data_IF_894329538164
#
_entry.id   IF_894329538164
#
_cell.length_a   1.000
_cell.length_b   1.000
_cell.length_c   1.000
_cell.angle_alpha   90.00
_cell.angle_beta   90.00
_cell.angle_gamma   90.00
#
_symmetry.space_group_name_H-M   'P 1'
#
loop_
_entity.id
_entity.type
_entity.pdbx_description
1 polymer ?
#
# COMPACT_ATOMS: atom_id res chain seq x y z
N UNK A 1 1.92 1.20 -7.42
CA UNK A 1 3.19 1.79 -7.77
C UNK A 1 3.42 1.98 -9.37
N UNK A 2 3.92 3.09 -9.81
CA UNK A 2 3.70 3.15 -11.32
C UNK A 2 5.20 3.14 -11.88
N UNK A 3 5.10 2.16 -13.18
CA UNK A 3 6.41 2.04 -13.65
C UNK A 3 7.34 3.37 -13.80
N UNK A 4 8.78 2.85 -13.64
CA UNK A 4 9.40 3.86 -13.32
C UNK A 4 9.58 5.19 -14.86
N UNK A 5 9.68 4.42 -15.93
CA UNK A 5 9.63 5.09 -17.15
C UNK A 5 8.28 6.06 -17.16
N UNK A 6 7.15 5.64 -17.12
CA UNK A 6 6.08 6.60 -16.65
C UNK A 6 6.02 8.01 -16.45
N UNK A 7 6.62 7.25 -14.88
CA UNK A 7 6.58 8.54 -13.56
C UNK A 7 7.89 9.64 -14.27
N UNK A 8 9.04 9.29 -14.91
CA UNK A 8 9.84 10.11 -15.82
C UNK A 8 9.65 10.75 -16.96
N UNK A 9 8.84 9.92 -17.59
CA UNK A 9 8.34 11.21 -19.11
C UNK A 9 6.69 11.72 -18.42
N UNK A 10 6.58 11.15 -16.91
CA UNK A 10 5.13 12.26 -16.70
C UNK A 10 5.74 12.94 -15.26
N UNK A 11 7.12 13.71 -14.70
CA UNK A 11 7.84 13.56 -13.64
C UNK A 11 6.55 15.36 -13.39
N UNK A 12 6.63 15.95 -14.21
CA UNK A 12 5.45 17.31 -13.60
C UNK A 12 4.17 16.95 -13.38
N UNK A 13 3.73 15.91 -13.82
CA UNK A 13 2.34 15.63 -13.28
C UNK A 13 2.81 14.97 -12.12
N UNK A 14 3.54 14.12 -11.25
CA UNK A 14 3.89 13.68 -10.54
C UNK A 14 4.10 14.86 -9.30
N UNK A 15 5.25 15.90 -9.39
CA UNK A 15 5.07 16.65 -8.44
C UNK A 15 3.89 17.32 -8.27
N UNK A 16 2.81 18.19 -9.03
CA UNK A 16 1.47 18.05 -9.37
C UNK A 16 0.82 17.64 -8.22
N UNK A 17 0.80 16.31 -8.59
CA UNK A 17 -0.13 15.37 -7.95
C UNK A 17 0.30 15.09 -6.32
N UNK A 18 1.97 15.08 -6.03
CA UNK A 18 2.21 15.29 -4.41
C UNK A 18 2.08 16.59 -3.74
N UNK A 19 1.86 17.31 -5.25
CA UNK A 19 2.02 18.66 -4.05
C UNK A 19 0.15 19.01 -3.98
N UNK A 20 -0.53 18.70 -4.59
CA UNK A 20 -2.07 18.71 -4.36
C UNK A 20 -2.87 17.73 -2.96
N UNK A 21 -1.81 16.72 -3.03
CA UNK A 21 -2.11 15.74 -1.70
C UNK A 21 -0.71 16.37 -0.28
N UNK A 22 -0.63 17.00 -0.84
CA UNK A 22 0.39 17.55 0.75
C UNK A 22 1.56 16.32 1.34
N UNK A 23 1.98 15.37 -0.33
CA UNK A 23 2.59 14.31 0.18
C UNK A 23 4.25 14.87 -0.31
N UNK A 24 5.15 14.73 0.67
CA UNK A 24 6.96 15.09 0.43
C UNK A 24 7.40 13.75 -0.39
N UNK A 25 7.83 14.21 -1.34
CA UNK A 25 8.61 13.36 -2.27
C UNK A 25 9.94 14.13 -2.54
N UNK A 26 10.93 13.42 -1.93
CA UNK A 26 12.33 13.99 -3.09
C UNK A 26 12.65 13.86 -4.08
N UNK A 27 12.11 15.02 -5.24
CA UNK A 27 12.10 14.95 -6.65
C UNK A 27 13.73 14.80 -7.43
N UNK A 28 14.40 15.77 -6.52
CA UNK A 28 15.94 16.04 -6.54
C UNK A 28 16.70 14.86 -6.52
N UNK A 29 16.50 13.70 -5.29
CA UNK A 29 17.08 13.11 -4.43
C UNK A 29 16.92 11.27 -5.69
N UNK A 30 15.28 11.77 -6.22
CA UNK A 30 14.91 10.51 -7.11
C UNK A 30 15.39 10.86 -8.81
N UNK A 31 15.47 11.97 -9.03
CA UNK A 31 16.41 12.32 -10.76
C UNK A 31 17.86 11.86 -10.20
N UNK A 32 18.49 12.52 -9.53
CA UNK A 32 20.14 11.61 -9.08
C UNK A 32 20.01 10.14 -8.73
N UNK A 33 19.42 9.49 -8.10
CA UNK A 33 18.98 8.26 -8.31
C UNK A 33 18.62 7.40 -9.40
N UNK A 34 17.66 7.87 -10.21
CA UNK A 34 17.07 7.58 -11.53
C UNK A 34 18.40 7.35 -12.17
N UNK A 35 19.18 8.13 -12.73
CA UNK A 35 20.49 8.71 -13.39
C UNK A 35 21.28 8.05 -12.77
N UNK A 36 22.07 7.78 -11.91
CA UNK A 36 23.13 7.16 -11.48
C UNK A 36 22.60 5.29 -11.68
N UNK A 37 21.08 5.45 -11.27
CA UNK A 37 21.36 3.94 -12.00
C UNK A 37 21.47 3.40 -12.78
N UNK A 38 20.43 4.07 -14.12
CA UNK A 38 21.12 3.92 -15.42
C UNK A 38 22.27 4.32 -16.15
N UNK A 39 23.25 4.87 -15.13
CA UNK A 39 24.52 5.02 -15.28
C UNK A 39 24.99 3.44 -15.09
N UNK A 40 24.96 2.85 -13.93
CA UNK A 40 26.04 1.87 -12.99
C UNK A 40 24.76 0.83 -14.13
N UNK A 41 23.88 0.27 -14.72
CA UNK A 41 23.21 -0.47 -15.23
C UNK A 41 23.99 -0.81 -16.57
N UNK A 42 23.99 0.64 -17.33
CA UNK A 42 24.73 0.54 -18.50
C UNK A 42 26.09 0.13 -18.77
N UNK A 43 27.03 0.51 -17.58
CA UNK A 43 28.42 -0.17 -17.33
C UNK A 43 28.45 -1.32 -17.19
N UNK A 44 27.55 -2.34 -16.34
CA UNK A 44 27.47 -3.36 -15.99
C UNK A 44 27.41 -4.08 -17.24
N UNK A 45 26.28 -3.66 -17.97
CA UNK A 45 26.12 -4.40 -19.67
C UNK A 45 26.70 -4.35 -20.65
N UNK A 46 27.33 -3.06 -20.75
CA UNK A 46 29.24 -2.97 -21.26
C UNK A 46 29.96 -4.05 -20.84
N UNK A 47 30.55 -3.98 -19.35
CA UNK A 47 31.41 -4.90 -18.88
C UNK A 47 30.92 -6.55 -19.39
N UNK A 48 29.92 -7.00 -19.17
CA UNK A 48 28.98 -8.43 -19.37
C UNK A 48 29.51 -8.24 -20.71
N UNK A 49 29.14 -7.99 -21.73
CA UNK A 49 29.39 -7.85 -23.19
C UNK A 49 30.91 -8.21 -23.47
N UNK A 50 31.63 -7.25 -22.71
CA UNK A 50 33.69 -7.64 -23.15
C UNK A 50 33.56 -8.68 -22.36
N UNK A 51 33.22 -8.56 -21.31
CA UNK A 51 33.39 -10.04 -20.61
C UNK A 51 32.93 -11.27 -21.16
N UNK A 52 31.90 -11.56 -21.97
CA UNK A 52 31.30 -12.68 -22.80
C UNK A 52 32.53 -12.61 -24.22
N UNK A 53 32.96 -11.60 -24.78
CA UNK A 53 33.88 -11.41 -26.11
C UNK A 53 34.93 -11.73 -25.43
N UNK A 54 35.45 -11.98 -24.45
CA UNK A 54 36.85 -12.55 -23.53
C UNK A 54 36.84 -13.94 -23.81
N UNK A 55 35.83 -14.28 -22.96
CA UNK A 55 35.52 -15.91 -22.76
C UNK A 55 35.15 -17.15 -24.03
N UNK A 56 34.84 -15.67 -25.48
CA UNK A 56 34.91 -16.65 -26.47
C UNK A 56 36.31 -16.59 -27.23
N UNK A 57 36.73 -15.63 -27.00
CA UNK A 57 38.40 -15.64 -27.37
C UNK A 57 39.00 -16.61 -27.11
N UNK A 58 38.98 -16.77 -25.65
CA UNK A 58 40.06 -17.84 -24.89
C UNK A 58 39.46 -19.28 -25.13
N UNK A 59 38.49 -19.57 -25.33
CA UNK A 59 38.14 -20.82 -25.95
C UNK A 59 38.42 -21.20 -27.84
N UNK A 60 38.70 -20.25 -28.22
CA UNK A 60 39.46 -19.91 -29.86
C UNK A 60 41.03 -20.49 -29.35
N UNK A 61 41.52 -20.10 -28.81
CA UNK A 61 42.91 -20.19 -28.04
C UNK A 61 43.50 -21.61 -28.07
N UNK A 62 42.70 -22.62 -28.20
CA UNK A 62 43.09 -23.88 -27.76
C UNK A 62 44.68 -24.19 -27.40
N UNK A 63 45.25 -23.93 -26.12
CA UNK A 63 46.38 -24.12 -25.87
C UNK A 63 47.18 -22.88 -25.49
N UNK A 64 47.21 -21.84 -26.51
CA UNK A 64 48.01 -21.00 -26.28
C UNK A 64 48.09 -20.20 -24.82
N UNK A 65 49.07 -20.82 -23.84
CA UNK A 65 49.20 -20.68 -22.54
C UNK A 65 49.77 -18.94 -22.61
N UNK A 66 50.40 -18.58 -23.20
CA UNK A 66 51.35 -17.28 -23.15
C UNK A 66 50.46 -16.08 -24.01
N UNK A 67 49.35 -16.60 -24.93
CA UNK A 67 47.97 -15.70 -25.03
C UNK A 67 47.26 -15.06 -24.98
N UNK A 68 46.87 -16.76 -23.60
CA UNK A 68 45.70 -16.51 -22.80
C UNK A 68 46.18 -15.64 -21.61
N UNK A 69 46.97 -15.76 -20.45
CA UNK A 69 47.12 -14.75 -19.56
C UNK A 69 46.66 -13.53 -19.50
N UNK A 70 46.80 -12.70 -20.66
CA UNK A 70 46.54 -11.37 -20.27
C UNK A 70 44.96 -11.59 -21.02
N UNK A 71 44.54 -12.19 -21.44
CA UNK A 71 42.63 -12.16 -21.20
C UNK A 71 42.05 -12.79 -20.60
N UNK A 72 42.93 -14.07 -19.52
CA UNK A 72 42.37 -13.79 -18.23
C UNK A 72 42.25 -13.00 -17.17
N UNK A 73 43.18 -12.15 -17.08
CA UNK A 73 43.50 -10.64 -16.35
C UNK A 73 42.40 -10.16 -16.44
N UNK A 74 42.48 -9.47 -17.75
CA UNK A 74 41.38 -8.70 -18.50
C UNK A 74 40.48 -9.16 -17.72
N UNK A 75 39.25 -10.55 -18.10
CA UNK A 75 38.47 -11.13 -17.68
C UNK A 75 37.73 -11.13 -16.32
N UNK A 76 39.04 -11.34 -15.21
CA UNK A 76 39.21 -11.12 -14.29
C UNK A 76 38.84 -9.96 -13.54
N UNK A 77 39.47 -8.70 -13.72
CA UNK A 77 39.12 -7.27 -13.59
C UNK A 77 37.63 -7.08 -14.09
N UNK A 78 37.29 -7.40 -15.42
CA UNK A 78 36.09 -7.22 -15.73
C UNK A 78 34.97 -7.52 -14.68
N UNK A 79 35.44 -8.99 -14.51
CA UNK A 79 34.38 -9.75 -13.14
C UNK A 79 34.00 -9.02 -11.74
N UNK A 80 35.37 -8.17 -11.57
CA UNK A 80 35.50 -7.40 -10.09
C UNK A 80 34.71 -6.67 -10.09
N UNK A 81 34.94 -5.46 -11.28
CA UNK A 81 34.46 -4.10 -11.48
C UNK A 81 32.69 -4.53 -11.34
N UNK A 82 32.31 -5.24 -12.71
CA UNK A 82 30.84 -6.00 -12.39
C UNK A 82 29.79 -6.24 -10.90
N UNK A 83 31.02 -7.04 -10.33
CA UNK A 83 30.73 -7.25 -8.67
C UNK A 83 30.41 -6.12 -8.23
N UNK A 84 31.69 -4.94 -8.25
CA UNK A 84 31.58 -3.61 -7.13
C UNK A 84 30.04 -2.95 -8.40
N UNK A 85 30.34 -2.64 -9.25
CA UNK A 85 28.85 -1.90 -9.30
C UNK A 85 27.67 -2.47 -8.88
N UNK A 86 27.75 -3.77 -9.19
CA UNK A 86 26.09 -4.28 -8.85
C UNK A 86 26.16 -4.51 -7.39
N UNK A 87 27.20 -4.49 -6.73
CA UNK A 87 26.69 -3.59 -5.14
C UNK A 87 26.57 -2.40 -4.85
N UNK A 88 26.95 -2.08 -5.82
CA UNK A 88 26.54 -0.11 -5.78
C UNK A 88 25.02 0.10 -6.38
N UNK A 89 24.82 -0.53 -7.52
CA UNK A 89 23.54 -0.80 -7.83
C UNK A 89 22.52 -1.33 -6.75
N UNK A 90 22.71 -2.04 -5.78
CA UNK A 90 21.69 -2.65 -5.40
C UNK A 90 21.62 -1.74 -3.70
N UNK A 91 22.24 -0.77 -3.55
CA UNK A 91 22.41 0.09 -2.54
C UNK A 91 21.41 1.16 -3.33
N UNK A 92 21.80 1.53 -4.59
CA UNK A 92 21.17 2.38 -5.17
C UNK A 92 19.34 2.03 -5.40
N UNK A 93 18.89 0.68 -5.77
CA UNK A 93 17.80 0.51 -5.57
C UNK A 93 17.32 0.55 -4.50
N UNK A 94 17.89 -0.24 -3.05
CA UNK A 94 17.16 0.00 -2.28
C UNK A 94 16.52 1.42 -1.93
N UNK A 95 17.37 2.75 -2.08
CA UNK A 95 17.28 3.74 -1.69
C UNK A 95 15.92 4.86 -2.42
N UNK A 96 16.17 4.51 -3.99
CA UNK A 96 15.26 4.57 -5.07
C UNK A 96 13.91 4.02 -4.40
N UNK A 97 13.55 2.74 -4.65
CA UNK A 97 12.53 1.84 -4.54
C UNK A 97 11.65 2.96 -2.86
N UNK A 98 12.67 3.41 -1.59
CA UNK A 98 11.81 4.02 -0.60
C UNK A 98 11.14 5.19 -1.30
N UNK A 99 12.07 5.89 -2.21
CA UNK A 99 11.48 7.33 -3.03
C UNK A 99 10.15 6.96 -3.66
N UNK A 100 10.00 5.70 -4.47
CA UNK A 100 8.66 5.03 -5.47
C UNK A 100 7.89 5.25 -4.16
N UNK A 101 7.82 4.43 -3.01
CA UNK A 101 6.88 3.64 -2.05
C UNK A 101 6.33 5.26 -1.74
N UNK A 102 7.12 6.61 -1.56
CA UNK A 102 5.97 7.68 -1.29
C UNK A 102 5.24 8.37 -2.40
N UNK A 103 5.44 8.37 -3.57
CA UNK A 103 4.99 8.97 -4.80
C UNK A 103 3.39 8.54 -4.67
N UNK A 104 2.58 9.46 -4.18
CA UNK A 104 0.99 8.69 -4.45
C UNK A 104 0.40 8.98 -5.62
N UNK A 105 -1.11 8.20 -5.96
CA UNK A 105 -1.43 8.39 -7.01
C UNK A 105 -1.97 9.55 -7.67
N UNK A 106 -2.02 9.18 -8.81
CA UNK A 106 -2.03 10.74 -9.71
C UNK A 106 -3.91 11.32 -9.57
N UNK A 107 -4.11 12.32 -8.68
CA UNK A 107 -5.72 12.64 -8.68
C UNK A 107 -6.13 12.70 -9.98
N UNK A 108 -7.79 12.15 -10.58
CA UNK A 108 -8.40 12.11 -11.66
C UNK A 108 -8.88 13.92 -12.22
N UNK A 109 -8.74 14.03 -13.17
CA UNK A 109 -9.22 15.60 -13.28
C UNK A 109 -10.02 15.80 -13.24
N UNK A 110 -10.90 15.42 -12.63
CA UNK A 110 -12.48 15.41 -12.17
C UNK A 110 -12.68 15.81 -10.89
N UNK A 111 -11.50 14.98 -9.99
CA UNK A 111 -11.61 15.70 -8.29
C UNK A 111 -11.27 17.47 -8.27
N UNK A 112 -11.89 17.91 -7.81
CA UNK A 112 -11.72 19.06 -7.17
C UNK A 112 -10.48 19.68 -6.31
N UNK A 113 -10.13 20.85 -6.78
CA UNK A 113 -8.89 21.43 -5.87
C UNK A 113 -9.24 21.57 -4.68
N UNK A 114 -8.52 20.89 -3.56
CA UNK A 114 -8.60 21.41 -2.28
C UNK A 114 -7.76 21.29 -1.12
N UNK A 115 -7.17 21.95 -0.45
CA UNK A 115 -6.05 21.97 0.97
C UNK A 115 -6.99 20.67 2.34
N UNK A 116 -7.46 20.77 1.95
CA UNK A 116 -8.80 20.07 2.85
C UNK A 116 -9.83 19.78 2.93
N UNK A 117 -10.66 18.97 3.89
CA UNK A 117 -12.51 18.07 4.03
C UNK A 117 -13.37 19.83 3.63
N UNK A 118 -12.61 20.98 4.17
CA UNK A 118 -13.52 22.10 3.93
C UNK A 118 -13.52 22.80 2.77
N UNK A 119 -12.56 21.86 1.46
CA UNK A 119 -12.58 22.07 -0.11
C UNK A 119 -13.57 21.18 -0.59
N UNK A 120 -14.49 20.19 0.09
CA UNK A 120 -14.70 19.14 -0.25
C UNK A 120 -16.40 19.67 -1.18
N UNK A 121 -17.00 18.91 -2.32
CA UNK A 121 -18.05 19.50 -2.60
C UNK A 121 -19.16 18.50 -2.80
N UNK A 122 -20.00 19.20 -1.93
CA UNK A 122 -21.40 18.25 -1.91
C UNK A 122 -22.07 17.74 -3.29
N UNK A 123 -21.64 16.59 -3.50
CA UNK A 123 -22.49 16.20 -5.10
C UNK A 123 -23.91 15.55 -5.28
N UNK A 124 -24.21 15.57 -4.20
CA UNK A 124 -25.55 14.52 -4.19
C UNK A 124 -26.25 14.51 -1.97
N UNK A 125 -27.19 14.64 -1.94
CA UNK A 125 -28.12 14.71 -0.77
C UNK A 125 -29.36 14.01 -0.82
N UNK A 126 -29.87 13.00 0.10
CA UNK A 126 -31.16 12.82 -0.17
C UNK A 126 -31.57 11.83 1.53
N UNK A 127 -33.01 12.62 1.51
CA UNK A 127 -34.02 12.18 2.73
C UNK A 127 -33.68 13.68 3.02
N UNK A 128 -34.86 13.68 4.03
CA UNK A 128 -34.66 15.05 4.67
C UNK A 128 -34.47 14.94 6.53
N UNK A 129 -33.48 15.68 6.80
CA UNK A 129 -33.59 16.01 8.39
C UNK A 129 -34.83 16.42 9.31
N UNK A 130 -35.54 15.99 9.72
CA UNK A 130 -36.59 16.31 10.45
C UNK A 130 -35.82 16.94 11.88
N UNK A 131 -36.74 18.18 11.93
CA UNK A 131 -36.60 19.10 13.14
C UNK A 131 -37.22 17.96 14.33
N UNK A 132 -36.71 18.23 15.52
CA UNK A 132 -36.99 17.37 16.26
C UNK A 132 -37.70 18.40 17.46
N UNK A 133 -38.77 18.11 17.90
CA UNK A 133 -39.43 18.91 19.05
C UNK A 133 -38.83 18.44 20.56
N UNK A 134 -37.50 17.51 20.81
CA UNK A 134 -37.01 17.56 22.02
C UNK A 134 -35.58 17.11 21.68
N UNK A 135 -35.16 17.33 23.23
CA UNK A 135 -33.18 17.37 23.02
C UNK A 135 -32.56 16.10 22.39
N UNK A 136 -32.00 16.23 21.14
CA UNK A 136 -31.76 15.05 20.83
C UNK A 136 -30.22 13.98 21.42
N UNK A 137 -30.93 13.17 22.25
CA UNK A 137 -29.92 12.31 22.94
C UNK A 137 -28.63 12.19 21.82
N UNK A 138 -27.01 12.11 22.41
CA UNK A 138 -25.98 11.01 21.42
C UNK A 138 -26.19 9.54 21.48
N UNK A 139 -25.69 9.02 20.29
CA UNK A 139 -25.45 7.65 20.19
C UNK A 139 -25.15 6.87 21.44
N UNK A 140 -24.08 7.55 21.89
CA UNK A 140 -23.31 6.49 23.37
C UNK A 140 -24.40 6.81 24.60
N UNK A 141 -24.93 8.16 24.73
CA UNK A 141 -26.23 8.10 25.86
C UNK A 141 -27.20 7.34 25.76
N UNK A 142 -27.86 7.07 24.43
CA UNK A 142 -29.36 6.06 23.97
C UNK A 142 -28.85 4.96 24.34
N UNK A 143 -27.95 4.16 23.59
CA UNK A 143 -26.83 3.14 24.22
C UNK A 143 -26.46 2.68 25.59
N UNK A 144 -26.51 3.64 26.18
CA UNK A 144 -26.39 3.67 27.90
C UNK A 144 -27.44 3.55 28.33
N UNK A 145 -28.47 4.00 28.47
CA UNK A 145 -29.88 4.42 28.62
C UNK A 145 -30.82 3.37 28.29
N UNK A 146 -30.40 2.55 27.24
CA UNK A 146 -31.19 1.15 26.78
C UNK A 146 -30.31 0.18 27.24
N UNK A 147 -29.21 -0.32 27.72
CA UNK A 147 -28.68 -1.14 28.04
C UNK A 147 -27.65 -1.89 27.33
N UNK A 148 -27.72 -1.86 26.08
CA UNK A 148 -27.37 -2.18 24.74
C UNK A 148 -25.66 -1.71 24.44
N UNK A 149 -24.95 -0.55 25.19
CA UNK A 149 -23.97 -0.36 24.41
C UNK A 149 -23.18 0.28 26.04
N UNK A 150 -22.12 -0.44 26.04
CA UNK A 150 -21.25 -0.18 27.46
C UNK A 150 -19.44 0.14 27.02
N UNK A 151 -19.34 1.00 27.36
CA UNK A 151 -17.90 1.74 26.99
C UNK A 151 -17.26 0.99 28.40
N UNK A 152 -17.87 1.05 29.44
CA UNK A 152 -16.94 0.70 31.09
C UNK A 152 -16.37 -0.71 30.40
N UNK A 153 -16.84 -1.51 30.41
CA UNK A 153 -16.81 -2.70 30.38
C UNK A 153 -15.59 -2.80 29.04
N UNK A 154 -15.92 -2.03 28.00
CA UNK A 154 -14.42 -2.38 27.22
C UNK A 154 -13.41 -2.02 27.57
N UNK A 155 -13.70 -0.51 27.87
CA UNK A 155 -12.10 -0.17 29.45
C UNK A 155 -11.79 -1.16 29.99
N UNK A 156 -12.53 -1.73 30.35
CA UNK A 156 -12.26 -2.72 31.31
C UNK A 156 -11.48 -4.05 30.90
N UNK A 157 -11.89 -4.30 29.36
CA UNK A 157 -11.06 -5.45 29.33
C UNK A 157 -9.92 -5.27 27.68
N UNK A 158 -9.99 -3.88 27.51
CA UNK A 158 -8.99 -3.44 26.32
C UNK A 158 -8.18 -1.99 26.59
N UNK A 159 -9.10 -1.27 26.84
CA UNK A 159 -8.90 0.46 27.28
C UNK A 159 -10.16 0.74 26.56
N UNK A 160 -9.37 2.39 26.52
CA UNK A 160 -10.48 3.20 25.17
C UNK A 160 -10.62 2.86 23.97
N UNK A 161 -12.04 3.48 23.55
CA UNK A 161 -12.41 3.79 22.24
C UNK A 161 -12.43 1.75 21.78
N UNK A 162 -12.48 1.12 23.06
CA UNK A 162 -13.47 -0.81 22.38
C UNK A 162 -14.88 -0.42 23.25
N UNK A 163 -15.93 -0.54 22.19
CA UNK A 163 -17.52 -0.43 22.67
C UNK A 163 -18.17 -1.78 23.38
N UNK A 164 -18.65 -2.22 24.34
CA UNK A 164 -19.28 -4.01 24.29
C UNK A 164 -20.65 -3.85 23.94
N UNK A 165 -21.46 -3.93 22.86
CA UNK A 165 -22.66 -4.31 22.79
C UNK A 165 -23.18 -5.76 23.18
N UNK A 166 -24.28 -5.28 24.11
CA UNK A 166 -25.21 -5.92 25.04
C UNK A 166 -26.43 -6.38 24.25
N UNK A 167 -26.93 -7.53 24.66
CA UNK A 167 -28.52 -8.18 24.14
C UNK A 167 -29.19 -7.37 22.56
N UNK A 168 -29.82 -6.38 22.60
CA UNK A 168 -30.53 -5.92 21.25
C UNK A 168 -29.17 -5.35 20.69
N UNK A 169 -28.73 -4.27 21.57
CA UNK A 169 -27.32 -3.95 20.56
C UNK A 169 -26.57 -4.54 19.61
N UNK A 170 -25.91 -5.46 20.68
CA UNK A 170 -25.30 -6.81 19.87
C UNK A 170 -25.99 -7.46 18.31
N UNK A 171 -27.51 -7.83 18.73
CA UNK A 171 -28.39 -8.64 17.71
C UNK A 171 -28.07 -6.91 16.36
N UNK A 172 -28.46 -5.83 16.53
CA UNK A 172 -28.41 -4.91 15.51
C UNK A 172 -27.42 -4.94 14.72
N UNK A 173 -26.09 -5.28 15.76
CA UNK A 173 -24.85 -5.05 15.21
C UNK A 173 -24.97 -6.16 14.18
N UNK A 174 -25.07 -7.64 14.27
CA UNK A 174 -25.05 -8.12 13.25
C UNK A 174 -26.32 -8.11 12.01
N UNK A 175 -27.17 -7.63 12.60
CA UNK A 175 -28.35 -7.53 11.60
C UNK A 175 -28.00 -6.60 10.51
N UNK A 176 -27.25 -5.57 11.01
CA UNK A 176 -26.62 -4.46 9.75
C UNK A 176 -25.71 -5.64 9.04
N UNK A 177 -25.11 -6.44 9.28
CA UNK A 177 -23.72 -6.92 8.63
C UNK A 177 -24.63 -7.73 7.99
N UNK A 178 -25.46 -8.43 8.25
CA UNK A 178 -26.02 -9.40 7.26
C UNK A 178 -26.82 -8.91 6.39
N UNK A 179 -27.71 -7.55 6.50
CA UNK A 179 -28.39 -7.05 5.76
C UNK A 179 -27.54 -6.13 4.44
N UNK A 180 -26.12 -5.80 5.03
CA UNK A 180 -25.35 -5.23 3.99
C UNK A 180 -24.95 -6.07 3.03
N UNK A 181 -24.21 -7.50 3.52
CA UNK A 181 -23.78 -8.65 2.83
C UNK A 181 -25.11 -8.87 1.76
N UNK A 182 -26.04 -9.13 2.47
CA UNK A 182 -27.16 -9.57 1.68
C UNK A 182 -27.96 -8.83 0.22
N UNK A 183 -27.42 -7.60 0.71
CA UNK A 183 -27.60 -6.86 -0.18
C UNK A 183 -26.74 -6.31 -1.35
N UNK A 184 -25.56 -6.41 -1.36
CA UNK A 184 -24.22 -6.55 -1.89
C UNK A 184 -24.38 -7.88 -2.65
N UNK A 185 -24.75 -8.96 -2.19
CA UNK A 185 -24.62 -10.67 -3.15
C UNK A 185 -25.93 -10.37 -3.87
N UNK A 186 -27.12 -9.93 -3.70
CA UNK A 186 -28.15 -9.17 -4.49
C UNK A 186 -27.95 -8.13 -5.62
N UNK A 187 -26.80 -7.68 -5.34
CA UNK A 187 -25.92 -6.99 -6.95
C UNK A 187 -24.76 -7.39 -7.56
N UNK A 188 -24.60 -8.76 -7.41
CA UNK A 188 -24.14 -9.10 -8.05
C UNK A 188 -22.50 -9.41 -7.30
N UNK A 189 -22.27 -8.57 -6.07
CA UNK A 189 -21.31 -9.29 -5.62
C UNK A 189 -21.24 -10.52 -5.24
N UNK A 190 -19.91 -11.61 -5.20
CA UNK A 190 -19.12 -12.95 -4.47
C UNK A 190 -19.19 -12.24 -2.93
N UNK A 191 -19.63 -13.39 -1.94
CA UNK A 191 -19.20 -13.31 -0.38
C UNK A 191 -17.99 -13.84 -0.14
N UNK A 192 -17.09 -13.25 0.49
CA UNK A 192 -15.85 -13.33 0.32
C UNK A 192 -15.51 -13.93 2.07
N UNK A 193 -14.84 -15.13 2.38
CA UNK A 193 -14.26 -14.85 4.20
C UNK A 193 -12.89 -15.03 3.79
N UNK A 194 -12.34 -14.03 4.62
CA UNK A 194 -10.77 -13.33 4.37
C UNK A 194 -10.30 -13.57 5.76
N UNK A 195 -8.93 -13.73 5.68
CA UNK A 195 -8.01 -13.61 7.06
C UNK A 195 -8.22 -12.38 7.28
N UNK A 196 -8.25 -11.93 8.72
CA UNK A 196 -8.13 -10.81 9.46
C UNK A 196 -6.39 -10.34 9.83
N UNK A 197 -5.71 -11.29 9.66
CA UNK A 197 -4.12 -11.32 10.05
C UNK A 197 -3.22 -11.44 8.50
N UNK A 198 -2.80 -10.56 8.09
CA UNK A 198 -2.17 -10.68 6.57
C UNK A 198 -0.49 -10.27 6.76
N UNK A 199 0.34 -10.75 5.68
CA UNK A 199 1.12 -10.06 5.32
C UNK A 199 1.65 -8.67 5.01
N UNK A 200 3.07 -8.29 5.87
CA UNK A 200 4.02 -7.01 5.25
C UNK A 200 3.35 -6.70 3.50
N UNK A 201 3.58 -7.73 2.69
CA UNK A 201 3.63 -7.26 1.22
C UNK A 201 2.07 -7.26 0.95
N UNK A 202 0.90 -8.22 1.78
CA UNK A 202 -0.47 -7.48 1.53
C UNK A 202 -0.69 -6.24 1.49
N UNK A 203 -0.09 -5.71 2.67
CA UNK A 203 -0.61 -4.21 3.40
C UNK A 203 0.59 -3.20 2.24
N UNK A 204 1.28 -3.53 1.78
CA UNK A 204 2.48 -2.62 0.87
C UNK A 204 1.62 -2.97 -0.24
N UNK A 205 1.04 -3.90 -0.61
CA UNK A 205 0.03 -4.10 -2.08
C UNK A 205 -1.46 -3.40 -2.10
N UNK A 206 -1.82 -2.54 -1.17
CA UNK A 206 -2.91 -1.88 -1.68
C UNK A 206 -2.76 -0.50 -0.56
N UNK A 207 -1.13 -0.29 -0.54
CA UNK A 207 -0.56 1.40 0.13
C UNK A 207 -0.60 1.15 1.47
N UNK A 208 -0.89 0.73 2.51
CA UNK A 208 -0.59 1.44 4.14
C UNK A 208 0.41 1.20 4.07
N UNK A 209 1.34 -0.13 3.69
CA UNK A 209 3.04 0.05 3.76
C UNK A 209 3.24 0.86 2.93
N UNK A 210 4.24 1.71 2.88
CA UNK A 210 5.14 2.03 4.59
C UNK A 210 4.97 3.13 5.19
N UNK A 211 4.11 3.92 4.82
CA UNK A 211 3.30 5.35 5.29
C UNK A 211 2.17 5.08 5.95
N UNK A 212 1.96 4.14 6.33
CA UNK A 212 0.90 4.21 7.75
C UNK A 212 0.98 3.26 8.22
N UNK A 213 2.27 2.68 8.54
CA UNK A 213 2.80 1.46 9.27
C UNK A 213 2.41 1.46 10.65
N UNK A 214 2.77 2.96 11.22
CA UNK A 214 2.51 2.68 12.88
C UNK A 214 1.17 3.59 13.04
N UNK A 215 0.56 3.23 12.39
CA UNK A 215 -1.04 3.26 12.49
C UNK A 215 -1.53 1.64 12.51
N UNK A 216 -1.06 0.76 12.37
CA UNK A 216 -1.48 -0.53 12.38
C UNK A 216 -1.25 -1.36 13.18
N UNK A 217 -1.74 -2.06 14.00
CA UNK A 217 -1.52 -3.12 15.07
C UNK A 217 -0.79 -4.25 14.32
N UNK A 218 0.76 -4.43 14.47
CA UNK A 218 1.82 -5.56 14.19
C UNK A 218 1.92 -6.61 15.20
N UNK A 219 2.21 -7.48 14.70
CA UNK A 219 2.05 -8.70 15.46
C UNK A 219 4.20 -9.29 15.14
N UNK A 220 4.87 -8.66 15.66
CA UNK A 220 6.47 -8.24 15.79
C UNK A 220 7.11 -9.93 15.39
N UNK A 221 6.53 -10.50 16.41
CA UNK A 221 6.69 -11.90 15.87
C UNK A 221 6.80 -12.78 14.77
N UNK A 222 5.69 -12.52 14.42
CA UNK A 222 5.40 -13.12 12.73
C UNK A 222 5.40 -12.84 11.94
N UNK A 223 5.50 -11.06 11.57
CA UNK A 223 5.67 -10.22 10.65
C UNK A 223 4.24 -10.05 9.92
N UNK A 224 3.46 -10.12 10.88
CA UNK A 224 1.95 -10.39 10.59
C UNK A 224 0.98 -8.69 10.91
N UNK A 225 0.27 -8.19 10.35
CA UNK A 225 -0.51 -7.33 10.56
C UNK A 225 -1.88 -7.59 10.71
N UNK A 226 -2.91 -6.85 11.76
CA UNK A 226 -3.95 -6.85 11.88
C UNK A 226 -4.38 -6.07 10.66
N UNK A 227 -5.89 -6.19 9.95
CA UNK A 227 -6.14 -5.39 8.99
C UNK A 227 -6.91 -4.06 9.48
N UNK A 228 -6.71 -3.28 8.86
CA UNK A 228 -7.54 -1.55 9.05
C UNK A 228 -8.62 -2.00 8.51
N UNK A 229 -8.96 -2.80 7.33
CA UNK A 229 -10.23 -2.60 6.26
C UNK A 229 -10.52 -3.90 5.69
N UNK A 230 -10.91 -5.06 5.32
CA UNK A 230 -11.09 -5.99 4.31
C UNK A 230 -10.55 -5.68 2.83
N UNK A 231 -10.44 -4.45 2.65
CA UNK A 231 -10.29 -4.03 1.42
C UNK A 231 -8.65 -4.90 1.25
N UNK A 232 -7.81 -4.94 1.99
CA UNK A 232 -6.52 -5.04 1.94
C UNK A 232 -6.21 -6.64 2.00
N UNK A 233 -6.93 -7.65 2.50
CA UNK A 233 -7.08 -9.14 2.02
C UNK A 233 -7.40 -9.08 0.89
N UNK A 234 -8.87 -8.99 0.40
CA UNK A 234 -9.85 -8.77 -0.51
C UNK A 234 -9.24 -8.33 -1.97
N UNK A 235 -8.54 -7.21 -1.81
CA UNK A 235 -7.79 -6.41 -2.87
C UNK A 235 -6.79 -7.75 -3.40
N UNK A 236 -6.15 -8.28 -2.38
CA UNK A 236 -4.52 -9.44 -2.20
C UNK A 236 -5.46 -10.72 -2.83
N UNK A 237 -6.64 -11.02 -2.77
CA UNK A 237 -6.99 -12.19 -3.58
C UNK A 237 -6.44 -12.58 -4.83
N UNK A 238 -6.34 -11.35 -5.48
CA UNK A 238 -5.54 -11.34 -6.58
C UNK A 238 -4.55 -11.20 -7.28
N UNK A 239 -3.19 -10.78 -6.38
CA UNK A 239 -2.46 -10.42 -6.46
C UNK A 239 -1.58 -11.74 -7.24
N UNK A 240 -0.64 -11.38 -8.27
CA UNK A 240 0.50 -11.86 -8.79
C UNK A 240 -0.22 -13.17 -9.81
N UNK A 241 -1.77 -13.22 -10.00
CA UNK A 241 -2.18 -13.37 -11.03
C UNK A 241 -2.82 -12.95 -12.28
N UNK A 242 -3.00 -13.50 -13.73
CA UNK A 242 -3.01 -13.22 -14.55
C UNK A 242 -4.58 -12.97 -14.86
N UNK A 243 -5.55 -12.32 -15.37
CA UNK A 243 -6.70 -12.16 -14.97
C UNK A 243 -7.26 -12.33 -16.54
N UNK A 244 -8.53 -13.32 -17.13
CA UNK A 244 -8.76 -13.05 -18.42
C UNK A 244 -9.48 -12.07 -18.67
N UNK A 245 -9.90 -11.10 -19.77
CA UNK A 245 -10.29 -10.17 -19.63
C UNK A 245 -11.86 -10.57 -19.60
N UNK A 246 -12.12 -11.31 -20.07
CA UNK A 246 -13.90 -12.00 -19.29
C UNK A 246 -14.34 -12.31 -18.84
N UNK A 247 -12.91 -12.44 -17.59
CA UNK A 247 -13.64 -12.69 -16.43
C UNK A 247 -13.89 -11.38 -15.50
N UNK A 248 -13.66 -10.00 -15.85
CA UNK A 248 -14.10 -8.78 -15.37
C UNK A 248 -14.88 -8.20 -15.77
N UNK A 249 -16.13 -7.12 -15.28
CA UNK A 249 -15.55 -7.41 -13.55
C UNK A 249 -16.01 -8.23 -12.91
N UNK A 250 -14.77 -8.22 -11.22
CA UNK A 250 -15.08 -8.59 -10.52
C UNK A 250 -15.36 -7.84 -9.46
N UNK A 251 -16.43 -8.60 -8.55
CA UNK A 251 -16.83 -8.02 -7.50
C UNK A 251 -16.85 -8.90 -6.31
N UNK A 252 -16.72 -7.85 -5.08
CA UNK A 252 -16.27 -9.29 -3.89
C UNK A 252 -16.89 -8.49 -2.79
N UNK A 253 -17.44 -9.06 -1.88
CA UNK A 253 -17.77 -8.00 -0.80
C UNK A 253 -17.56 -9.22 0.38
N UNK A 254 -17.38 -8.43 1.56
CA UNK A 254 -16.94 -9.07 2.69
C UNK A 254 -16.82 -8.28 3.77
N UNK A 255 -17.17 -8.88 5.27
CA UNK A 255 -17.42 -8.59 6.54
C UNK A 255 -16.33 -8.75 7.37
N UNK A 256 -15.66 -7.79 8.04
CA UNK A 256 -14.22 -8.05 9.00
C UNK A 256 -14.76 -7.38 9.60
N UNK A 257 -13.90 -7.73 10.89
CA UNK A 257 -13.34 -6.20 12.29
C UNK A 257 -12.11 -6.02 11.29
N UNK A 258 -12.31 -4.32 11.95
CA UNK A 258 -10.97 -3.98 11.33
C UNK A 258 -10.47 -3.24 12.81
N UNK A 259 -8.87 -3.15 12.36
CA UNK A 259 -8.21 -2.73 13.37
C UNK A 259 -7.65 -1.51 13.25
N UNK A 260 -7.57 -0.60 13.92
CA UNK A 260 -6.52 0.96 13.78
C UNK A 260 -6.20 1.57 14.71
N UNK A 261 -4.88 1.73 15.47
CA UNK A 261 -4.61 2.32 16.48
C UNK A 261 -4.87 3.86 16.55
N UNK A 262 -5.13 4.21 15.63
CA UNK A 262 -5.94 6.10 15.76
C UNK A 262 -4.45 6.84 16.23
N UNK A 263 -3.65 6.55 16.12
CA UNK A 263 -2.54 6.78 16.44
C UNK A 263 -2.37 8.77 16.74
N UNK A 264 -3.15 9.19 15.86
CA UNK A 264 -3.05 11.03 15.40
C UNK A 264 -4.19 11.61 16.20
N UNK A 265 -5.37 10.19 16.48
CA UNK A 265 -6.74 10.91 16.89
C UNK A 265 -6.96 11.41 18.34
N UNK A 266 -5.65 11.73 18.99
CA UNK A 266 -5.84 11.90 20.36
C UNK A 266 -6.87 12.96 20.31
N UNK A 267 -7.72 13.40 21.02
CA UNK A 267 -8.77 14.17 21.48
C UNK A 267 -9.86 15.19 20.49
N UNK A 268 -9.94 14.58 19.58
CA UNK A 268 -10.42 14.18 17.92
C UNK A 268 -12.16 13.65 18.38
N UNK A 269 -12.18 12.44 18.98
CA UNK A 269 -13.00 12.33 19.40
C UNK A 269 -13.40 11.25 20.53
N UNK A 270 -12.59 11.76 21.63
CA UNK A 270 -13.02 11.24 23.10
C UNK A 270 -13.84 11.44 23.03
N UNK A 271 -15.54 10.57 23.04
CA UNK A 271 -16.85 10.88 24.26
C UNK A 271 -16.97 9.36 24.21
#
# INVERSE_FOLDING_TARGET
>A
MFPIKYIRENIEKFKKASEAKGEKVDWEEFEKLDNERRKYISFIEERRKIQNDLTEKIASLKNNREAIQPLLLQAKKYSDEIREYEKKLSEIEKKFKKILETIPNIPHPSVPEGKDSSSNVVVREWGEIEEKDFEVLPHWEIGEKLGILDFSLGAKITGSFFPVFLGKGASLVRALINFMLDFHKKNGFEEVWVPSLVNRESMFGTGQLPKLEEDMYHLDKDDYFLIPTAEVPVTNLLRNQIIPEEKLPIYYVAYTPCFRREAGAYGKETK
#
